data_IF_869301009093
#
_entry.id   IF_869301009093
#
_cell.length_a   1.000
_cell.length_b   1.000
_cell.length_c   1.000
_cell.angle_alpha   90.00
_cell.angle_beta   90.00
_cell.angle_gamma   90.00
#
_symmetry.space_group_name_H-M   'P 1'
#
loop_
_entity.id
_entity.type
_entity.pdbx_description
1 polymer ?
#
# COMPACT_ATOMS: atom_id res chain seq x y z
N UNK A 1 7.90 20.30 -29.38
CA UNK A 1 8.37 19.15 -28.69
C UNK A 1 6.73 18.78 -28.04
N UNK A 2 6.80 17.59 -28.16
CA UNK A 2 5.44 16.92 -27.98
C UNK A 2 5.44 16.57 -26.23
N UNK A 3 4.67 17.28 -25.86
CA UNK A 3 3.86 16.72 -24.44
C UNK A 3 3.89 15.76 -23.97
N UNK A 4 4.86 14.83 -23.43
CA UNK A 4 4.96 13.35 -23.07
C UNK A 4 3.51 13.37 -21.74
N UNK A 5 2.55 13.27 -22.29
CA UNK A 5 1.87 12.61 -20.91
C UNK A 5 1.79 11.23 -20.71
N UNK A 6 2.87 11.02 -19.64
CA UNK A 6 3.08 9.98 -18.53
C UNK A 6 1.91 9.47 -17.99
N UNK A 7 0.81 7.97 -18.70
CA UNK A 7 0.18 8.07 -17.99
C UNK A 7 0.76 6.96 -16.89
N UNK A 8 1.93 6.99 -16.50
CA UNK A 8 2.01 6.10 -15.30
C UNK A 8 2.18 7.19 -13.71
N UNK A 9 2.15 8.22 -14.65
CA UNK A 9 2.26 9.50 -13.52
C UNK A 9 1.07 9.78 -12.74
N UNK A 10 -0.04 9.05 -13.15
CA UNK A 10 -1.14 9.63 -12.60
C UNK A 10 -1.64 8.60 -11.45
N UNK A 11 -0.95 7.34 -11.68
CA UNK A 11 -0.92 6.72 -10.47
C UNK A 11 0.36 6.82 -9.65
N UNK A 12 0.15 7.12 -8.29
CA UNK A 12 1.32 7.60 -6.95
C UNK A 12 1.37 6.17 -6.36
N UNK A 13 2.96 5.24 -6.84
CA UNK A 13 3.15 4.23 -6.69
C UNK A 13 3.31 4.51 -4.99
N UNK A 14 3.47 5.36 -4.57
CA UNK A 14 3.80 5.60 -2.89
C UNK A 14 2.83 5.95 -1.66
N UNK A 15 1.46 6.27 -2.54
CA UNK A 15 0.36 6.50 -2.08
C UNK A 15 0.12 4.91 -1.11
N UNK A 16 0.69 3.97 -1.75
CA UNK A 16 -0.15 2.77 -1.07
C UNK A 16 1.16 1.90 0.31
N UNK A 17 2.31 2.66 0.50
CA UNK A 17 3.03 2.34 1.17
C UNK A 17 3.04 3.02 2.78
N UNK A 18 1.69 3.83 2.91
CA UNK A 18 2.00 3.96 4.47
C UNK A 18 0.74 3.42 5.67
N UNK A 19 0.34 2.27 5.61
CA UNK A 19 -0.05 1.48 6.30
C UNK A 19 0.52 1.25 8.28
N UNK A 20 -0.68 1.47 8.86
CA UNK A 20 -0.13 0.65 9.97
C UNK A 20 -0.83 -1.15 10.71
N UNK A 21 0.30 -1.44 11.02
CA UNK A 21 -0.06 -3.16 11.35
C UNK A 21 -1.33 -2.96 12.48
N UNK A 22 -2.78 -3.85 12.12
CA UNK A 22 -3.55 -3.70 13.36
C UNK A 22 -3.19 -4.45 14.75
N UNK A 23 -2.15 -5.01 14.24
CA UNK A 23 -1.77 -5.98 15.33
C UNK A 23 -0.56 -5.32 16.05
N UNK A 24 0.31 -5.00 15.79
CA UNK A 24 1.61 -4.22 16.79
C UNK A 24 1.65 -2.95 16.22
N UNK A 25 0.91 -2.04 15.34
CA UNK A 25 0.88 -0.63 14.87
C UNK A 25 2.68 -0.19 14.21
N UNK A 26 3.46 -1.49 13.73
CA UNK A 26 4.13 -1.71 13.09
C UNK A 26 4.28 -1.14 11.74
N UNK A 27 4.74 -0.62 10.84
CA UNK A 27 4.51 -0.43 9.30
C UNK A 27 4.43 -1.51 8.28
N UNK A 28 3.32 -1.56 7.60
CA UNK A 28 2.83 -2.81 6.69
C UNK A 28 3.52 -2.05 5.35
N UNK A 29 3.76 -3.20 4.67
CA UNK A 29 4.42 -3.02 3.22
C UNK A 29 3.78 -3.89 2.30
N UNK A 30 3.05 -3.03 0.68
CA UNK A 30 2.38 -4.13 -0.14
C UNK A 30 3.94 -4.62 -0.88
N UNK A 31 3.30 -6.02 -1.04
CA UNK A 31 3.52 -6.68 -2.33
C UNK A 31 2.27 -6.58 -3.31
N UNK A 32 2.67 -5.92 -4.67
CA UNK A 32 1.70 -5.22 -5.61
C UNK A 32 1.20 -6.24 -6.19
N UNK A 33 2.42 -7.18 -7.09
CA UNK A 33 1.86 -8.01 -7.49
C UNK A 33 0.99 -9.39 -6.71
N UNK A 34 0.80 -9.48 -5.74
CA UNK A 34 0.90 -10.72 -4.72
C UNK A 34 -0.92 -10.01 -4.04
N UNK A 35 -0.98 -8.85 -4.12
CA UNK A 35 -2.05 -7.87 -3.28
C UNK A 35 -2.22 -8.26 -1.89
N UNK A 36 -0.94 -8.29 -1.17
CA UNK A 36 -1.06 -8.75 0.11
C UNK A 36 0.21 -7.79 1.02
N UNK A 37 -0.06 -7.34 2.13
CA UNK A 37 0.87 -6.57 2.72
C UNK A 37 1.31 -7.04 3.97
N UNK A 38 2.73 -7.26 4.17
CA UNK A 38 3.16 -7.82 5.23
C UNK A 38 3.76 -6.50 6.64
N UNK A 39 3.56 -7.22 7.53
CA UNK A 39 3.95 -6.09 9.11
C UNK A 39 5.53 -6.52 8.79
N UNK A 40 6.88 -5.21 8.99
CA UNK A 40 7.94 -5.76 9.57
C UNK A 40 8.18 -6.27 10.46
N UNK A 41 7.38 -5.86 11.54
CA UNK A 41 7.87 -6.13 13.14
C UNK A 41 7.23 -7.27 13.48
N UNK A 42 6.30 -7.73 12.85
CA UNK A 42 5.20 -9.26 13.37
C UNK A 42 5.26 -10.20 12.71
N UNK A 43 5.68 -9.76 11.00
CA UNK A 43 5.73 -10.71 10.12
C UNK A 43 4.00 -10.75 9.69
N UNK A 44 3.02 -10.62 10.30
CA UNK A 44 1.94 -10.89 9.91
C UNK A 44 1.27 -10.64 8.37
N UNK A 45 0.53 -11.14 8.05
CA UNK A 45 0.06 -10.70 6.60
C UNK A 45 -1.31 -10.47 6.57
N UNK A 46 -1.54 -9.43 5.54
CA UNK A 46 -3.19 -8.94 5.57
C UNK A 46 -3.77 -8.42 4.03
N UNK A 47 -4.36 -8.97 3.69
CA UNK A 47 -5.20 -8.43 2.24
C UNK A 47 -5.18 -7.12 2.34
N UNK A 48 -4.53 -6.84 1.20
CA UNK A 48 -4.19 -5.01 0.75
C UNK A 48 -5.37 -4.59 0.81
N UNK A 49 -6.98 -5.24 0.37
CA UNK A 49 -7.75 -4.42 0.08
C UNK A 49 -8.63 -4.11 1.34
N UNK A 50 -8.55 -5.05 2.22
CA UNK A 50 -8.64 -5.15 4.13
C UNK A 50 -7.71 -3.66 4.69
N UNK A 51 -6.91 -3.80 4.43
CA UNK A 51 -6.14 -2.40 5.38
C UNK A 51 -6.24 -1.28 4.31
N UNK A 52 -6.58 -1.14 3.02
CA UNK A 52 -7.13 -0.02 2.24
C UNK A 52 -8.38 0.51 2.32
N UNK A 53 -9.17 -0.67 2.70
CA UNK A 53 -10.93 -0.12 3.07
C UNK A 53 -11.15 0.14 4.47
N UNK A 54 -10.18 -0.11 5.78
CA UNK A 54 -9.81 0.38 6.84
C UNK A 54 -9.01 1.54 7.45
N UNK A 55 -8.31 1.76 6.62
CA UNK A 55 -7.42 3.13 6.63
C UNK A 55 -7.39 4.60 5.91
N UNK A 56 -7.59 4.01 4.78
CA UNK A 56 -8.02 4.88 3.59
C UNK A 56 -9.54 5.80 3.88
N UNK A 57 -10.55 5.38 3.97
CA UNK A 57 -11.86 5.67 4.29
C UNK A 57 -11.97 7.14 5.90
N UNK A 58 -11.13 7.82 5.82
CA UNK A 58 -11.00 8.79 6.53
C UNK A 58 -11.36 10.01 6.26
#
# INVERSE_FOLDING_TARGET
MAEFENIYAKSNPFVRAHFDCPTCGGKLWEYAIQGQMVCEDCRELYPSKEIFDAQVSQ
#
